data_IF_634157496825
#
_entry.id   IF_634157496825
#
_cell.length_a   1.000
_cell.length_b   1.000
_cell.length_c   1.000
_cell.angle_alpha   90.00
_cell.angle_beta   90.00
_cell.angle_gamma   90.00
#
_symmetry.space_group_name_H-M   'P 1'
#
loop_
_entity.id
_entity.type
_entity.pdbx_description
1 polymer ?
#
# COMPACT_ATOMS: atom_id res chain seq x y z
N UNK A 1 31.43 10.17 -3.66
CA UNK A 1 31.08 8.65 -3.28
C UNK A 1 29.60 8.75 -3.37
N UNK A 2 29.30 7.95 -4.54
CA UNK A 2 28.54 7.99 -5.28
C UNK A 2 27.47 6.44 -5.04
N UNK A 3 26.71 6.38 -3.99
CA UNK A 3 25.74 5.22 -3.87
C UNK A 3 24.89 4.73 -5.26
N UNK A 4 25.34 3.51 -5.73
CA UNK A 4 24.89 2.89 -6.92
C UNK A 4 23.41 1.85 -6.44
N UNK A 5 22.59 3.07 -6.33
CA UNK A 5 21.10 2.33 -5.72
C UNK A 5 20.84 1.21 -6.82
N UNK A 6 21.01 -0.10 -6.58
CA UNK A 6 20.67 -1.39 -7.38
C UNK A 6 19.28 -1.98 -7.02
N UNK A 7 18.62 -1.96 -8.15
CA UNK A 7 17.57 -2.00 -8.24
C UNK A 7 16.83 -3.83 -8.06
N UNK A 8 16.47 -4.22 -7.63
CA UNK A 8 15.52 -5.50 -7.40
C UNK A 8 14.24 -6.44 -7.21
N UNK A 9 13.66 -7.03 -7.71
CA UNK A 9 12.54 -7.81 -7.65
C UNK A 9 12.73 -9.16 -6.18
N UNK A 10 11.26 -9.33 -5.36
CA UNK A 10 11.69 -10.12 -4.66
C UNK A 10 11.84 -11.66 -5.12
N UNK A 11 11.43 -11.85 -6.12
CA UNK A 11 10.99 -13.39 -6.77
C UNK A 11 11.67 -13.60 -8.21
N UNK A 12 12.72 -14.31 -8.10
CA UNK A 12 13.34 -14.75 -9.62
C UNK A 12 11.70 -15.10 -10.53
N UNK A 13 11.60 -14.54 -11.84
CA UNK A 13 10.58 -14.86 -12.69
C UNK A 13 11.24 -16.02 -13.76
N UNK A 14 10.57 -16.63 -14.45
CA UNK A 14 11.10 -18.11 -15.58
C UNK A 14 12.03 -17.34 -16.33
N UNK A 15 11.80 -15.86 -16.89
CA UNK A 15 12.42 -15.81 -18.34
C UNK A 15 13.64 -14.39 -18.15
N UNK A 16 13.96 -14.12 -17.07
CA UNK A 16 14.86 -12.84 -16.81
C UNK A 16 16.03 -13.04 -15.86
N UNK A 17 17.63 -12.37 -16.38
CA UNK A 17 18.61 -12.61 -15.25
C UNK A 17 18.41 -11.50 -14.48
N UNK A 18 18.00 -11.07 -13.38
CA UNK A 18 18.36 -10.49 -12.47
C UNK A 18 17.84 -10.83 -11.18
N UNK A 19 19.05 -10.72 -10.32
CA UNK A 19 19.30 -12.05 -8.69
C UNK A 19 18.08 -11.33 -7.90
N UNK A 20 17.29 -12.28 -7.57
CA UNK A 20 16.26 -11.82 -6.56
C UNK A 20 16.77 -10.84 -5.34
N UNK A 21 15.72 -10.26 -4.45
CA UNK A 21 16.32 -8.75 -3.64
C UNK A 21 16.53 -10.23 -2.62
N UNK A 22 15.49 -11.46 -2.24
CA UNK A 22 15.87 -11.74 -1.17
C UNK A 22 17.19 -12.53 -1.09
N UNK A 23 18.39 -12.78 -2.37
CA UNK A 23 19.52 -13.36 -2.41
C UNK A 23 20.46 -12.54 -1.15
N UNK A 24 20.45 -11.60 -1.19
CA UNK A 24 20.94 -10.51 -0.53
C UNK A 24 21.01 -10.74 0.78
N UNK A 25 20.04 -11.74 1.59
CA UNK A 25 19.66 -11.81 2.55
C UNK A 25 20.61 -13.08 3.07
N UNK A 26 21.37 -13.91 2.34
CA UNK A 26 22.71 -14.65 2.52
C UNK A 26 23.44 -14.06 3.15
N UNK A 27 24.05 -13.13 2.48
CA UNK A 27 25.52 -12.40 2.82
C UNK A 27 24.99 -11.85 4.29
N UNK A 28 24.30 -11.23 4.50
CA UNK A 28 23.70 -10.55 5.95
C UNK A 28 23.37 -11.65 7.00
N UNK A 29 23.02 -12.68 6.91
CA UNK A 29 21.76 -13.20 7.74
C UNK A 29 21.60 -12.67 9.05
N UNK A 30 20.67 -11.93 8.39
CA UNK A 30 19.88 -11.05 9.58
C UNK A 30 18.92 -11.50 10.17
N UNK A 31 19.06 -11.27 12.23
CA UNK A 31 17.77 -11.77 12.52
C UNK A 31 16.46 -11.33 12.23
N UNK A 32 16.04 -10.07 11.54
CA UNK A 32 15.22 -9.31 11.47
C UNK A 32 14.89 -8.92 9.77
N UNK A 33 13.98 -9.22 9.19
CA UNK A 33 13.81 -8.48 8.24
C UNK A 33 12.05 -7.68 8.21
N UNK A 34 12.09 -6.39 7.40
CA UNK A 34 10.99 -5.69 7.64
C UNK A 34 10.45 -5.95 5.59
N UNK A 35 9.21 -6.21 5.12
CA UNK A 35 8.98 -6.42 3.87
C UNK A 35 7.86 -5.96 3.55
N UNK A 36 7.63 -4.74 2.34
CA UNK A 36 6.30 -3.98 1.69
C UNK A 36 6.69 -4.26 0.60
N UNK A 37 5.66 -5.37 -0.14
CA UNK A 37 5.53 -5.64 -1.17
C UNK A 37 3.39 -5.90 -2.03
N UNK A 38 3.31 -6.17 -3.09
CA UNK A 38 1.93 -6.43 -3.47
C UNK A 38 1.24 -5.04 -4.20
N UNK A 39 1.81 -3.99 -3.80
CA UNK A 39 1.14 -2.96 -4.37
C UNK A 39 0.92 -3.15 -5.60
N UNK A 40 1.91 -3.29 -6.42
CA UNK A 40 2.76 -3.36 -7.33
C UNK A 40 1.88 -4.30 -8.29
N UNK A 41 1.65 -5.41 -7.94
CA UNK A 41 1.19 -6.73 -8.27
C UNK A 41 -0.62 -6.60 -8.17
N UNK A 42 -1.13 -5.81 -7.54
CA UNK A 42 -2.52 -5.42 -7.82
C UNK A 42 -2.84 -4.54 -8.52
N UNK A 43 -1.63 -3.55 -9.14
CA UNK A 43 -2.04 -2.28 -10.17
C UNK A 43 -2.37 -1.03 -9.23
N UNK A 44 -1.88 -0.80 -8.36
CA UNK A 44 -1.92 0.54 -7.99
C UNK A 44 -1.33 1.90 -8.97
N UNK A 45 -0.05 1.38 -9.21
CA UNK A 45 0.10 2.93 -10.70
C UNK A 45 -1.00 3.05 -11.20
N UNK A 46 -1.69 1.78 -12.26
CA UNK A 46 -2.66 1.54 -12.98
C UNK A 46 -4.20 2.29 -11.86
N UNK A 47 -3.92 2.23 -11.14
CA UNK A 47 -5.29 2.81 -10.44
C UNK A 47 -5.15 4.26 -10.41
N UNK A 48 -3.83 4.90 -9.88
CA UNK A 48 -3.50 6.92 -9.66
C UNK A 48 -3.75 6.80 -11.39
N UNK A 49 -2.97 6.28 -12.10
CA UNK A 49 -3.10 6.66 -13.59
C UNK A 49 -4.83 7.11 -13.27
N UNK A 50 -5.86 6.60 -13.67
CA UNK A 50 -7.19 6.08 -14.43
C UNK A 50 -7.96 6.75 -12.96
N UNK A 51 -7.68 7.14 -11.88
CA UNK A 51 -8.46 7.45 -10.83
C UNK A 51 -7.68 9.17 -10.27
N UNK A 52 -6.52 9.41 -10.46
CA UNK A 52 -6.09 10.65 -9.66
C UNK A 52 -5.38 11.82 -10.68
N UNK A 53 -4.36 11.02 -11.79
CA UNK A 53 -3.55 12.20 -12.54
C UNK A 53 -3.89 11.68 -13.66
N UNK A 54 -4.09 10.71 -14.50
CA UNK A 54 -4.10 10.71 -15.58
C UNK A 54 -2.90 10.50 -16.97
N UNK A 55 -1.79 10.41 -16.28
CA UNK A 55 -0.35 10.37 -16.57
C UNK A 55 -0.25 9.85 -18.20
N UNK A 56 -0.86 8.86 -17.77
CA UNK A 56 -0.84 8.04 -19.54
C UNK A 56 -1.95 9.42 -20.73
N UNK A 57 -2.82 9.65 -20.18
CA UNK A 57 -3.22 10.83 -21.14
C UNK A 57 -3.31 12.64 -20.99
N UNK A 58 -2.52 13.19 -20.83
CA UNK A 58 -2.16 14.54 -20.89
C UNK A 58 -2.92 15.53 -21.55
N UNK A 59 -4.07 14.51 -21.91
CA UNK A 59 -4.64 15.89 -23.03
C UNK A 59 -5.86 17.16 -22.54
N UNK A 60 -5.40 17.93 -21.95
CA UNK A 60 -6.08 19.30 -21.33
C UNK A 60 -7.19 18.43 -20.79
N UNK A 61 -8.10 19.36 -20.43
CA UNK A 61 -9.18 19.01 -19.12
C UNK A 61 -10.57 18.06 -20.09
N UNK A 62 -10.18 17.33 -21.35
CA UNK A 62 -11.08 16.46 -22.16
C UNK A 62 -11.21 15.39 -21.03
N UNK A 63 -12.54 14.93 -20.85
CA UNK A 63 -12.87 13.65 -20.21
C UNK A 63 -12.71 11.96 -20.86
N UNK A 64 -13.19 11.56 -20.31
CA UNK A 64 -12.59 9.78 -20.82
C UNK A 64 -12.99 9.61 -22.15
N UNK A 65 -14.79 9.46 -22.60
CA UNK A 65 -15.20 9.28 -23.69
C UNK A 65 -15.61 10.59 -24.42
N UNK A 66 -15.17 10.10 -25.84
CA UNK A 66 -15.51 11.18 -27.23
C UNK A 66 -16.20 10.20 -27.85
N UNK A 67 -17.17 10.95 -28.60
CA UNK A 67 -17.34 12.57 -28.53
C UNK A 67 -18.38 13.21 -27.58
N UNK A 68 -17.99 14.34 -27.76
CA UNK A 68 -18.34 15.18 -26.48
C UNK A 68 -20.32 15.47 -26.10
N UNK A 69 -20.94 14.73 -26.60
CA UNK A 69 -22.23 14.78 -26.17
C UNK A 69 -22.80 14.75 -24.39
N UNK A 70 -21.86 14.00 -23.75
CA UNK A 70 -22.06 14.33 -22.56
C UNK A 70 -20.65 14.55 -21.84
N UNK A 71 -21.13 15.19 -20.35
CA UNK A 71 -19.59 15.74 -19.86
C UNK A 71 -19.16 14.35 -19.05
N UNK A 72 -18.21 13.96 -19.32
CA UNK A 72 -17.36 12.51 -19.02
C UNK A 72 -16.64 12.89 -18.01
N UNK A 73 -16.00 12.73 -16.99
CA UNK A 73 -14.82 13.03 -15.56
C UNK A 73 -14.42 12.11 -15.29
N UNK A 74 -14.46 11.23 -16.84
CA UNK A 74 -13.33 9.77 -16.16
C UNK A 74 -14.16 8.77 -15.26
N UNK A 75 -15.25 9.24 -14.27
CA UNK A 75 -15.36 8.01 -13.35
C UNK A 75 -15.61 6.65 -13.65
N UNK A 76 -16.15 6.36 -15.07
CA UNK A 76 -16.20 5.10 -15.31
C UNK A 76 -14.98 4.44 -15.24
N UNK A 77 -14.28 5.21 -16.03
CA UNK A 77 -12.99 4.40 -16.47
C UNK A 77 -12.00 4.25 -14.99
N UNK A 78 -12.32 5.19 -14.14
CA UNK A 78 -11.72 4.88 -12.30
C UNK A 78 -12.44 3.54 -11.91
N UNK A 79 -13.79 3.98 -12.20
CA UNK A 79 -14.33 2.35 -11.24
C UNK A 79 -14.03 0.78 -11.88
N UNK A 80 -13.63 0.74 -13.12
CA UNK A 80 -12.83 -0.14 -13.48
C UNK A 80 -11.85 -0.47 -13.41
N UNK A 81 -10.82 0.08 -13.44
CA UNK A 81 -9.56 0.76 -12.27
C UNK A 81 -9.79 -0.43 -11.13
N UNK A 82 -10.59 0.41 -10.27
CA UNK A 82 -10.82 -0.21 -8.61
C UNK A 82 -11.68 -1.57 -9.24
N UNK A 83 -12.25 -1.82 -9.78
CA UNK A 83 -12.67 -3.39 -9.56
C UNK A 83 -12.15 -4.10 -10.64
N UNK A 84 -11.07 -3.89 -11.19
CA UNK A 84 -9.39 -4.73 -11.88
C UNK A 84 -8.79 -4.62 -10.59
N UNK A 85 -7.83 -3.80 -9.87
CA UNK A 85 -7.72 -3.73 -8.44
C UNK A 85 -7.71 -4.49 -7.61
N UNK A 86 -9.48 -4.85 -7.12
CA UNK A 86 -10.32 -5.70 -6.48
C UNK A 86 -10.05 -6.89 -6.89
N UNK A 87 -10.35 -7.37 -8.24
CA UNK A 87 -9.76 -8.52 -8.33
C UNK A 87 -8.75 -9.28 -8.39
N UNK A 88 -7.38 -8.55 -8.78
CA UNK A 88 -6.36 -9.11 -8.40
C UNK A 88 -5.87 -9.64 -6.73
N UNK A 89 -6.06 -8.32 -5.86
CA UNK A 89 -6.11 -8.66 -4.95
C UNK A 89 -6.79 -9.88 -4.29
N UNK A 90 -8.07 -10.58 -4.78
CA UNK A 90 -9.01 -11.58 -4.61
C UNK A 90 -8.34 -13.14 -5.35
N UNK A 91 -7.92 -12.66 -6.31
CA UNK A 91 -6.57 -13.93 -7.45
C UNK A 91 -5.77 -14.50 -6.60
N UNK A 92 -5.65 -15.03 -7.14
CA UNK A 92 -4.67 -16.74 -6.64
C UNK A 92 -3.23 -16.17 -6.92
N UNK A 93 -3.05 -15.21 -8.35
CA UNK A 93 -1.56 -14.44 -8.45
C UNK A 93 -1.31 -13.98 -7.38
N UNK A 94 -2.09 -12.76 -6.67
CA UNK A 94 -1.52 -12.34 -5.63
C UNK A 94 -1.19 -13.09 -4.43
N UNK A 95 -1.97 -14.11 -4.10
CA UNK A 95 -1.85 -15.09 -2.74
C UNK A 95 -0.61 -15.79 -3.36
N UNK A 96 -0.25 -16.28 -4.01
CA UNK A 96 0.87 -16.90 -5.18
C UNK A 96 1.91 -16.16 -4.94
N UNK A 97 2.27 -15.05 -5.09
CA UNK A 97 3.71 -14.28 -5.10
C UNK A 97 3.84 -13.74 -4.24
N UNK A 98 2.74 -13.12 -3.06
CA UNK A 98 3.40 -13.00 -1.59
C UNK A 98 3.75 -14.17 -0.93
N UNK A 99 3.16 -15.52 -1.01
CA UNK A 99 3.45 -16.72 -0.36
C UNK A 99 5.36 -17.05 -0.90
N UNK A 100 4.95 -16.88 -2.68
CA UNK A 100 7.31 -16.84 -3.05
C UNK A 100 7.74 -16.42 -2.43
N UNK A 101 7.32 -14.65 -2.29
CA UNK A 101 7.87 -14.25 -1.89
C UNK A 101 8.89 -14.49 0.22
N UNK A 102 8.12 -14.60 0.64
CA UNK A 102 7.64 -14.74 1.93
C UNK A 102 8.80 -16.22 1.87
N UNK A 103 8.26 -17.40 1.28
CA UNK A 103 9.43 -18.39 1.46
C UNK A 103 10.89 -18.24 0.41
N UNK A 104 10.78 -17.25 -0.58
CA UNK A 104 12.33 -16.89 -0.99
C UNK A 104 13.21 -16.30 0.38
N UNK A 105 12.61 -15.30 1.37
CA UNK A 105 13.27 -14.78 2.48
C UNK A 105 13.19 -15.95 3.84
N UNK A 106 12.93 -17.23 3.49
CA UNK A 106 12.80 -17.38 4.86
C UNK A 106 14.08 -18.48 4.09
N UNK A 107 14.33 -18.68 2.77
CA UNK A 107 15.03 -19.74 1.71
C UNK A 107 16.51 -19.16 2.54
N UNK A 108 16.65 -17.46 2.21
CA UNK A 108 17.82 -17.12 2.33
C UNK A 108 18.09 -16.69 3.63
N UNK A 109 17.32 -16.08 4.62
CA UNK A 109 17.20 -15.86 5.83
C UNK A 109 16.92 -16.99 6.87
N UNK A 110 16.89 -18.21 6.90
CA UNK A 110 16.13 -19.42 7.97
C UNK A 110 15.20 -18.50 9.24
N UNK A 111 16.50 -17.84 9.98
CA UNK A 111 16.89 -17.66 11.52
C UNK A 111 16.06 -16.25 11.86
N UNK A 112 15.42 -15.61 10.59
CA UNK A 112 15.29 -14.13 10.73
C UNK A 112 13.88 -14.46 10.88
N UNK A 113 12.98 -13.28 12.31
CA UNK A 113 11.92 -13.11 12.04
C UNK A 113 11.56 -12.12 10.74
N UNK A 114 10.29 -11.92 10.37
CA UNK A 114 9.95 -11.39 9.22
C UNK A 114 8.97 -10.70 9.38
N UNK A 115 8.95 -9.00 9.05
CA UNK A 115 7.57 -8.37 10.02
C UNK A 115 7.44 -7.55 8.28
N UNK A 116 5.96 -7.86 8.08
CA UNK A 116 5.49 -7.57 6.74
C UNK A 116 4.29 -6.43 6.66
N UNK A 117 4.64 -5.50 6.12
CA UNK A 117 3.83 -4.19 6.52
C UNK A 117 2.99 -4.13 5.69
N UNK A 118 1.62 -4.02 5.76
CA UNK A 118 0.15 -3.43 5.10
C UNK A 118 0.93 -1.62 4.41
N UNK A 119 -0.52 -1.39 3.93
CA UNK A 119 -0.04 0.00 3.25
C UNK A 119 -1.37 0.95 3.86
N UNK A 120 -0.97 2.58 4.70
CA UNK A 120 -1.76 3.13 4.77
C UNK A 120 -2.29 3.56 3.78
N UNK A 121 -3.77 4.15 3.82
CA UNK A 121 -4.31 4.69 3.00
C UNK A 121 -4.30 6.29 2.98
N UNK A 122 -4.20 6.58 1.49
CA UNK A 122 -3.93 7.94 1.31
C UNK A 122 -4.59 8.89 1.51
N UNK A 123 -5.91 8.37 1.78
CA UNK A 123 -7.02 9.77 1.52
C UNK A 123 -7.53 9.56 3.30
N UNK A 124 -7.51 10.75 3.31
CA UNK A 124 -9.00 11.01 4.46
C UNK A 124 -10.58 10.97 3.64
N UNK A 125 -11.18 10.38 3.74
CA UNK A 125 -12.52 10.14 2.78
C UNK A 125 -13.69 10.94 3.61
N UNK A 126 -13.57 11.31 5.21
CA UNK A 126 -14.71 12.21 5.80
C UNK A 126 -14.77 13.91 5.31
N UNK A 127 -13.74 14.68 5.01
CA UNK A 127 -13.40 15.99 4.74
C UNK A 127 -14.08 16.18 3.61
N UNK A 128 -14.60 17.32 3.45
CA UNK A 128 -15.25 17.79 2.00
C UNK A 128 -14.26 18.65 1.48
N UNK A 129 -12.60 18.77 2.00
CA UNK A 129 -11.71 19.24 1.26
C UNK A 129 -11.17 19.04 -0.37
N UNK A 130 -11.16 17.89 -0.39
CA UNK A 130 -10.62 17.67 -1.78
C UNK A 130 -12.36 17.17 -2.76
N UNK A 131 -13.42 17.41 -2.51
CA UNK A 131 -14.46 17.52 -3.35
C UNK A 131 -14.59 18.27 -4.78
N UNK A 132 -13.89 19.29 -4.49
CA UNK A 132 -13.92 19.98 -5.77
C UNK A 132 -12.14 20.43 -6.50
N UNK A 133 -11.07 19.39 -5.84
CA UNK A 133 -9.81 19.19 -6.07
C UNK A 133 -9.41 17.92 -7.64
N UNK A 134 -9.15 18.53 -8.11
CA UNK A 134 -8.36 17.52 -9.36
C UNK A 134 -6.85 17.44 -9.51
N UNK A 135 -6.50 16.22 -9.57
CA UNK A 135 -4.75 15.99 -9.68
C UNK A 135 -4.39 15.93 -11.19
N UNK A 136 -5.58 16.13 -11.68
CA UNK A 136 -5.23 15.59 -13.24
C UNK A 136 -4.02 15.86 -13.90
N UNK A 137 -3.40 15.33 -14.65
CA UNK A 137 -2.23 16.35 -15.46
C UNK A 137 -2.90 16.49 -16.68
N UNK A 138 -2.44 17.94 -16.99
CA UNK A 138 -2.76 18.45 -18.42
C UNK A 138 -3.82 19.22 -18.19
N UNK A 139 -4.49 19.07 -17.36
CA UNK A 139 -6.32 20.02 -16.98
C UNK A 139 -5.32 20.87 -15.68
N UNK A 140 -5.89 22.19 -16.38
CA UNK A 140 -5.51 23.49 -15.99
C UNK A 140 -6.93 24.03 -15.07
N UNK A 141 -8.03 23.36 -14.70
CA UNK A 141 -9.32 23.05 -13.96
C UNK A 141 -9.34 22.20 -13.34
N UNK A 142 -10.24 22.24 -12.29
CA UNK A 142 -10.66 20.77 -11.75
C UNK A 142 -11.96 19.95 -12.83
N UNK A 143 -12.57 20.22 -13.47
CA UNK A 143 -13.71 19.46 -14.08
C UNK A 143 -13.31 18.08 -14.19
N UNK A 144 -12.24 17.47 -14.21
CA UNK A 144 -12.13 16.00 -14.43
C UNK A 144 -11.70 15.24 -13.56
N UNK A 145 -12.28 14.02 -13.10
CA UNK A 145 -12.04 13.22 -11.73
C UNK A 145 -11.31 14.26 -10.43
N UNK A 146 -12.70 14.86 -9.99
CA UNK A 146 -12.84 15.48 -8.27
C UNK A 146 -12.66 14.49 -7.37
N UNK A 147 -11.26 14.63 -6.82
CA UNK A 147 -11.47 13.52 -5.60
C UNK A 147 -12.19 13.81 -4.48
N UNK A 148 -13.37 13.45 -5.11
CA UNK A 148 -14.72 13.41 -4.42
C UNK A 148 -14.78 12.57 -3.10
N UNK A 149 -15.63 12.24 -2.34
CA UNK A 149 -15.63 11.80 -0.82
C UNK A 149 -15.67 9.96 -1.37
N UNK A 150 -16.83 9.86 -2.43
CA UNK A 150 -17.09 8.60 -2.37
C UNK A 150 -15.52 7.79 -3.57
N UNK A 151 -15.01 8.40 -3.92
CA UNK A 151 -13.44 8.16 -4.80
C UNK A 151 -12.65 7.92 -3.79
N UNK A 152 -12.52 8.71 -2.69
CA UNK A 152 -11.62 8.29 -1.59
C UNK A 152 -11.71 7.68 -1.05
N UNK A 153 -13.16 7.23 -0.65
CA UNK A 153 -13.50 5.85 -0.13
C UNK A 153 -13.33 4.89 -0.62
N UNK A 154 -13.75 4.72 -1.85
CA UNK A 154 -13.91 3.27 -2.93
C UNK A 154 -11.47 3.09 -3.01
N UNK A 155 -11.39 4.21 -3.31
CA UNK A 155 -9.39 3.79 -3.35
C UNK A 155 -8.89 3.24 -1.56
N UNK A 156 -9.53 3.80 -0.41
CA UNK A 156 -8.93 3.48 0.62
C UNK A 156 -9.26 2.43 0.70
N UNK A 157 -10.67 1.74 0.50
CA UNK A 157 -11.45 0.16 0.63
C UNK A 157 -10.41 -0.67 0.02
N UNK A 158 -9.84 -0.31 -1.43
CA UNK A 158 -8.83 -1.21 -1.93
C UNK A 158 -7.87 -1.31 -0.84
N UNK A 159 -6.99 -0.22 -0.29
CA UNK A 159 -5.77 -0.73 0.64
C UNK A 159 -6.61 -1.47 1.94
N UNK A 160 -7.91 -1.26 2.18
CA UNK A 160 -7.99 -2.71 3.10
C UNK A 160 -8.02 -3.54 2.66
N UNK A 161 -8.64 -3.78 1.58
CA UNK A 161 -9.06 -5.18 1.09
C UNK A 161 -7.62 -5.56 1.26
N UNK A 162 -6.57 -5.21 0.82
CA UNK A 162 -5.06 -5.34 -0.20
C UNK A 162 -4.46 -5.73 1.22
N UNK A 163 -4.62 -4.95 2.49
CA UNK A 163 -3.91 -5.25 4.27
C UNK A 163 -4.75 -6.41 5.09
N UNK A 164 -6.08 -6.70 4.75
CA UNK A 164 -6.84 -7.78 4.81
C UNK A 164 -6.20 -9.29 4.19
N UNK A 165 -5.81 -9.10 3.05
CA UNK A 165 -5.79 -10.03 2.00
C UNK A 165 -4.07 -10.37 2.30
N UNK A 166 -2.87 -9.40 2.92
CA UNK A 166 -1.49 -9.98 3.56
C UNK A 166 -1.82 -10.16 4.89
N UNK A 167 -2.85 -10.00 5.62
CA UNK A 167 -2.83 -10.20 6.81
C UNK A 167 -3.34 -11.59 7.03
N UNK A 168 -4.31 -12.40 6.19
CA UNK A 168 -5.08 -13.45 5.78
C UNK A 168 -3.60 -14.34 5.37
N UNK A 169 -3.00 -14.07 4.57
CA UNK A 169 -1.79 -15.16 4.16
C UNK A 169 -1.26 -15.27 5.26
N UNK A 170 -0.14 -13.77 5.78
CA UNK A 170 0.52 -14.42 6.86
C UNK A 170 0.06 -15.30 8.40
N UNK A 171 -1.40 -15.02 8.37
CA UNK A 171 -2.12 -15.75 9.73
C UNK A 171 -1.97 -17.02 9.35
N UNK A 172 -2.52 -17.79 8.19
CA UNK A 172 -2.97 -18.84 7.33
C UNK A 172 -1.49 -19.40 7.22
N UNK A 173 -0.54 -18.78 7.25
CA UNK A 173 1.38 -19.15 7.16
C UNK A 173 1.76 -20.30 8.29
N UNK A 174 2.79 -21.20 7.87
CA UNK A 174 3.28 -22.36 8.75
C UNK A 174 3.48 -21.51 10.25
N UNK A 175 3.05 -22.00 11.12
CA UNK A 175 3.26 -21.73 12.76
C UNK A 175 4.73 -21.75 13.10
N UNK A 176 5.39 -22.62 12.55
CA UNK A 176 6.75 -22.55 12.65
C UNK A 176 7.56 -21.33 12.48
N UNK A 177 7.23 -20.85 11.19
CA UNK A 177 7.57 -19.26 10.50
C UNK A 177 7.43 -17.97 11.81
N UNK A 178 8.47 -17.69 12.02
CA UNK A 178 8.75 -16.35 12.64
C UNK A 178 8.70 -15.27 11.81
N UNK A 179 7.05 -14.93 11.81
CA UNK A 179 6.47 -13.95 10.94
C UNK A 179 5.25 -13.16 11.24
N UNK A 180 5.12 -11.82 11.07
CA UNK A 180 4.03 -11.14 11.63
C UNK A 180 3.54 -10.02 10.43
N UNK A 181 2.44 -9.74 10.65
CA UNK A 181 1.81 -8.68 9.92
C UNK A 181 1.79 -7.43 10.34
N UNK A 182 2.14 -5.75 10.06
CA UNK A 182 2.43 -5.01 10.98
C UNK A 182 1.24 -4.02 10.63
N UNK A 183 0.21 -3.40 10.74
CA UNK A 183 -0.57 -2.88 10.73
C UNK A 183 -0.40 -1.02 10.48
N UNK A 184 0.44 -0.50 9.11
CA UNK A 184 0.50 0.45 9.49
C UNK A 184 -0.34 2.01 9.34
N UNK A 185 -1.16 1.62 9.14
CA UNK A 185 -2.42 2.07 8.23
C UNK A 185 -2.99 3.42 9.26
N UNK A 186 -3.27 2.82 10.32
CA UNK A 186 -3.40 4.05 11.88
C UNK A 186 -2.46 4.84 12.04
N UNK A 187 -1.30 4.46 11.32
CA UNK A 187 0.06 5.47 12.12
C UNK A 187 -0.32 6.77 11.49
N UNK A 188 -0.50 6.93 10.38
CA UNK A 188 -1.05 7.66 9.09
C UNK A 188 -2.33 8.32 9.49
N UNK A 189 -3.19 8.34 10.34
CA UNK A 189 -3.75 9.57 10.96
C UNK A 189 -3.92 10.78 11.04
N UNK A 190 -4.58 11.33 10.33
CA UNK A 190 -4.37 13.19 10.52
C UNK A 190 -3.31 13.07 9.74
N UNK A 191 -2.93 12.48 8.84
CA UNK A 191 -1.79 12.94 7.87
C UNK A 191 -1.82 12.43 6.68
N UNK A 192 -3.26 11.87 6.25
CA UNK A 192 -3.31 11.62 4.87
C UNK A 192 -3.52 12.96 3.76
N UNK A 193 -3.69 13.27 2.25
CA UNK A 193 -4.23 13.64 1.67
C UNK A 193 -5.51 13.65 1.99
N UNK A 194 -6.14 15.12 1.48
CA UNK A 194 -7.48 15.47 2.28
C UNK A 194 -7.69 15.63 3.82
N UNK A 195 -7.18 16.18 4.56
CA UNK A 195 -7.45 16.06 5.84
C UNK A 195 -7.97 17.46 6.07
N UNK A 196 -8.66 17.20 7.62
CA UNK A 196 -9.34 18.85 7.81
C UNK A 196 -8.62 19.66 7.94
N UNK A 197 -8.63 21.14 7.23
CA UNK A 197 -8.07 22.60 7.44
C UNK A 197 -6.78 22.17 6.12
N UNK A 198 -6.75 21.39 5.58
CA UNK A 198 -5.60 21.30 4.41
C UNK A 198 -6.46 21.78 3.16
N UNK A 199 -6.37 22.82 2.41
CA UNK A 199 -6.43 23.34 0.89
C UNK A 199 -5.56 22.51 0.18
N UNK A 200 -6.26 21.29 -0.56
CA UNK A 200 -5.77 20.68 -1.28
C UNK A 200 -5.72 21.68 -2.80
N UNK A 201 -4.34 21.20 -3.52
CA UNK A 201 -3.22 21.24 -3.10
C UNK A 201 -2.51 21.90 -2.06
N UNK A 202 -1.92 21.11 -1.39
CA UNK A 202 -1.23 21.29 -0.19
C UNK A 202 0.05 20.58 0.09
N UNK A 203 1.43 20.82 -0.98
CA UNK A 203 2.33 19.94 -1.11
C UNK A 203 3.32 20.06 0.11
N UNK A 204 3.01 21.12 0.54
CA UNK A 204 3.89 21.95 1.77
C UNK A 204 3.77 21.51 2.83
N UNK A 205 2.47 20.79 2.96
CA UNK A 205 1.98 20.32 4.29
C UNK A 205 2.55 19.39 5.08
N UNK A 206 3.91 19.76 5.72
CA UNK A 206 4.82 18.42 6.36
C UNK A 206 3.55 17.72 7.08
N UNK A 207 2.43 18.18 7.02
CA UNK A 207 1.26 17.35 7.67
C UNK A 207 1.19 16.08 6.90
N UNK A 208 1.32 16.71 5.77
CA UNK A 208 0.66 14.53 4.41
C UNK A 208 2.41 14.40 4.51
N UNK A 209 1.91 12.98 5.17
CA UNK A 209 3.33 11.78 5.01
C UNK A 209 3.40 11.67 3.54
N UNK A 210 2.30 11.48 2.66
CA UNK A 210 3.33 11.37 1.23
C UNK A 210 3.62 12.16 0.36
N UNK A 211 4.59 11.75 -0.41
CA UNK A 211 5.07 12.78 -0.99
C UNK A 211 4.47 13.20 -2.49
N UNK A 212 3.59 14.53 -2.53
CA UNK A 212 2.78 15.26 -3.16
C UNK A 212 3.64 15.65 -4.31
N UNK A 213 2.39 15.96 -5.66
CA UNK A 213 3.27 16.53 -6.60
C UNK A 213 3.47 17.64 -6.75
N UNK A 214 4.38 18.18 -5.59
CA UNK A 214 5.22 19.35 -6.18
C UNK A 214 6.32 19.73 -6.69
N UNK A 215 6.10 21.03 -7.27
CA UNK A 215 7.61 21.98 -7.44
C UNK A 215 6.49 23.32 -7.15
N UNK A 216 7.64 24.21 -6.81
CA UNK A 216 7.87 25.16 -7.06
C UNK A 216 8.91 26.10 -8.06
N UNK A 217 8.41 26.71 -9.07
CA UNK A 217 9.10 27.43 -10.06
C UNK A 217 9.11 28.51 -9.99
N UNK A 218 9.95 29.43 -9.97
CA UNK A 218 9.70 30.88 -10.03
C UNK A 218 9.34 31.37 -11.44
N UNK A 219 9.43 30.42 -12.12
CA UNK A 219 9.26 29.94 -13.70
C UNK A 219 8.57 29.04 -14.10
N UNK A 220 8.30 29.16 -15.58
CA UNK A 220 7.88 27.34 -16.42
C UNK A 220 9.02 26.51 -16.05
N UNK A 221 8.10 25.53 -15.94
CA UNK A 221 9.28 24.10 -15.45
C UNK A 221 8.37 23.29 -16.16
N UNK A 222 8.99 23.18 -17.60
CA UNK A 222 8.53 22.09 -18.90
C UNK A 222 8.81 20.54 -18.47
N UNK A 223 8.02 19.63 -18.56
CA UNK A 223 8.38 18.26 -19.24
C UNK A 223 7.83 17.94 -19.88
N UNK A 224 8.72 17.44 -21.42
CA UNK A 224 8.76 17.33 -22.23
C UNK A 224 9.37 15.68 -22.52
N UNK A 225 8.67 15.07 -23.68
CA UNK A 225 9.14 13.70 -24.36
C UNK A 225 10.39 13.07 -24.25
N UNK A 226 11.28 14.58 -24.62
CA UNK A 226 13.25 14.02 -24.91
C UNK A 226 13.46 13.76 -24.10
N UNK A 227 13.28 14.33 -22.77
CA UNK A 227 14.04 13.44 -21.33
C UNK A 227 13.28 12.70 -20.64
N UNK A 228 12.46 11.94 -21.68
CA UNK A 228 11.62 10.30 -20.42
C UNK A 228 11.92 9.53 -21.51
N UNK A 229 12.00 8.20 -20.54
CA UNK A 229 11.96 6.74 -21.00
C UNK A 229 10.80 6.88 -22.24
N UNK A 230 10.98 6.39 -23.17
CA UNK A 230 9.31 6.43 -24.11
C UNK A 230 9.61 4.66 -25.01
N UNK A 231 8.70 4.17 -25.24
CA UNK A 231 8.77 2.92 -25.81
C UNK A 231 7.64 2.03 -25.30
N UNK A 232 8.14 0.81 -25.23
CA UNK A 232 7.55 -0.46 -24.04
C UNK A 232 8.00 -0.05 -22.86
N UNK A 233 6.95 -0.06 -22.26
CA UNK A 233 6.97 0.28 -20.62
C UNK A 233 7.00 -0.67 -19.71
N UNK A 234 6.32 -1.53 -20.37
CA UNK A 234 6.28 -3.20 -19.69
C UNK A 234 7.76 -3.88 -19.65
N UNK A 235 8.47 -3.61 -20.69
CA UNK A 235 9.68 -4.02 -20.83
C UNK A 235 10.59 -3.39 -19.60
N UNK A 236 10.15 -2.18 -18.86
CA UNK A 236 10.85 -1.50 -17.66
C UNK A 236 10.76 -2.27 -16.65
N UNK A 237 9.66 -2.66 -16.19
CA UNK A 237 8.91 -2.88 -15.15
C UNK A 237 9.42 -4.75 -15.22
N UNK A 238 9.19 -5.63 -16.34
CA UNK A 238 9.76 -6.47 -16.67
C UNK A 238 11.49 -6.92 -16.59
N UNK A 239 12.14 -6.28 -16.92
CA UNK A 239 13.62 -6.33 -16.83
C UNK A 239 13.99 -5.79 -15.21
N UNK A 240 12.93 -5.68 -14.05
CA UNK A 240 13.72 -5.53 -12.50
C UNK A 240 13.82 -3.76 -12.55
N UNK A 241 12.75 -3.39 -13.71
CA UNK A 241 13.34 -1.87 -13.57
C UNK A 241 12.69 -1.21 -12.07
N UNK A 242 12.70 0.38 -11.91
CA UNK A 242 11.83 0.52 -11.19
C UNK A 242 10.34 1.58 -11.48
N UNK A 243 9.63 1.10 -10.78
CA UNK A 243 8.58 1.50 -11.01
C UNK A 243 7.93 3.14 -11.44
N UNK A 244 8.96 4.02 -10.59
CA UNK A 244 9.35 5.48 -11.04
C UNK A 244 9.72 5.84 -12.85
N UNK A 245 10.36 4.72 -12.64
CA UNK A 245 10.75 4.94 -14.49
C UNK A 245 9.65 3.94 -15.35
N UNK A 246 8.98 3.31 -14.96
CA UNK A 246 7.86 2.60 -15.47
C UNK A 246 6.68 4.21 -15.93
N UNK A 247 6.36 4.78 -14.72
CA UNK A 247 5.49 6.26 -14.60
C UNK A 247 6.37 7.17 -15.48
N UNK A 248 7.66 6.93 -15.61
CA UNK A 248 8.23 8.37 -16.61
C UNK A 248 8.33 7.42 -18.00
N UNK A 249 7.93 6.61 -18.38
CA UNK A 249 7.82 5.84 -19.52
C UNK A 249 6.47 5.68 -20.36
N UNK A 250 5.55 5.75 -19.25
CA UNK A 250 4.00 6.28 -19.77
C UNK A 250 3.93 7.44 -19.72
N UNK A 251 4.26 8.46 -18.95
CA UNK A 251 4.10 9.76 -19.41
C UNK A 251 5.28 10.56 -20.74
N UNK A 252 6.35 9.96 -20.74
CA UNK A 252 6.90 10.26 -22.04
C UNK A 252 6.21 10.33 -23.08
N UNK A 253 5.48 8.62 -22.94
CA UNK A 253 4.72 8.17 -24.08
C UNK A 253 3.31 9.26 -24.43
N UNK A 254 2.89 9.34 -23.34
CA UNK A 254 2.03 10.25 -23.61
C UNK A 254 1.61 11.41 -24.18
N UNK A 255 3.06 12.38 -23.21
CA UNK A 255 3.33 13.55 -23.91
C UNK A 255 4.04 13.35 -25.52
N UNK A 256 4.90 12.80 -26.00
CA UNK A 256 5.18 12.40 -27.27
C UNK A 256 4.03 12.02 -28.18
N UNK A 257 3.21 11.44 -27.97
CA UNK A 257 1.72 10.82 -28.65
C UNK A 257 1.17 12.03 -28.53
N UNK A 258 0.66 13.01 -27.75
CA UNK A 258 -0.01 14.88 -27.94
C UNK A 258 0.75 15.77 -28.61
N UNK A 259 2.08 15.11 -28.52
CA UNK A 259 3.27 16.07 -29.41
C UNK A 259 3.36 17.51 -28.45
N UNK A 260 3.00 17.33 -27.05
CA UNK A 260 2.81 18.15 -25.93
C UNK A 260 3.46 18.25 -25.15
N UNK A 261 4.33 19.95 -24.33
CA UNK A 261 4.77 19.40 -23.19
C UNK A 261 3.80 20.30 -21.94
N UNK A 262 4.09 19.42 -20.83
CA UNK A 262 3.50 19.55 -19.66
C UNK A 262 4.39 20.82 -19.03
N UNK A 263 3.75 22.24 -18.88
CA UNK A 263 3.95 22.99 -17.99
C UNK A 263 3.45 22.65 -16.37
N UNK A 264 4.11 22.73 -16.08
CA UNK A 264 4.12 21.86 -14.77
C UNK A 264 3.31 23.30 -13.59
N UNK A 265 3.98 24.15 -14.16
CA UNK A 265 3.87 25.78 -13.64
C UNK A 265 2.30 25.94 -13.49
N UNK A 266 1.43 25.49 -14.83
CA UNK A 266 0.14 26.16 -14.83
C UNK A 266 -0.83 24.60 -14.30
N UNK A 267 -0.46 23.82 -13.68
CA UNK A 267 -1.55 23.50 -13.26
C UNK A 267 -2.29 23.74 -12.08
N UNK A 268 -3.82 23.14 -11.66
CA UNK A 268 -4.40 23.59 -10.78
C UNK A 268 -3.46 23.14 -9.34
N UNK A 269 -2.87 21.84 -9.73
CA UNK A 269 -1.92 20.94 -8.39
C UNK A 269 -0.92 21.52 -8.53
N UNK A 270 -0.25 23.21 -8.70
CA UNK A 270 0.28 23.98 -7.96
C UNK A 270 0.26 25.39 -7.56
N UNK A 271 0.94 25.54 -6.45
CA UNK A 271 0.49 26.61 -5.30
C UNK A 271 1.78 27.02 -5.30
N UNK A 272 1.26 28.69 -4.87
CA UNK A 272 2.85 29.45 -4.47
C UNK A 272 3.75 28.97 -3.24
N UNK A 273 4.33 28.68 -3.50
CA UNK A 273 5.55 28.21 -1.83
C UNK A 273 6.38 29.39 -1.56
N UNK A 274 6.78 29.21 -0.47
CA UNK A 274 7.63 29.96 0.31
C UNK A 274 9.00 29.64 0.47
N UNK A 275 9.65 29.16 -0.93
CA UNK A 275 11.02 28.80 -1.30
C UNK A 275 11.31 28.40 -2.73
N UNK A 276 12.59 27.97 -3.09
CA UNK A 276 13.20 27.54 -3.95
C UNK A 276 13.01 25.36 -3.71
N UNK A 277 12.45 25.10 -5.15
CA UNK A 277 12.71 23.55 -5.03
C UNK A 277 13.69 23.36 -5.37
N UNK A 278 15.06 21.98 -4.59
CA UNK A 278 15.64 21.43 -5.49
C UNK A 278 15.51 20.78 -6.33
N UNK A 279 15.32 21.24 -7.30
CA UNK A 279 15.24 20.34 -8.99
C UNK A 279 16.49 19.58 -9.17
N UNK A 280 16.41 18.46 -8.20
CA UNK A 280 17.73 17.18 -8.59
C UNK A 280 17.54 16.58 -9.56
N UNK A 281 18.42 17.20 -10.49
CA UNK A 281 18.92 16.88 -11.94
C UNK A 281 18.08 16.91 -13.30
N UNK A 282 19.02 17.72 -13.99
CA UNK A 282 18.57 17.82 -15.51
C UNK A 282 18.51 16.86 -16.51
N UNK A 283 18.37 15.45 -16.46
CA UNK A 283 17.69 14.66 -17.38
C UNK A 283 17.29 13.47 -16.86
N UNK A 284 15.70 12.85 -17.54
CA UNK A 284 14.57 12.23 -16.65
C UNK A 284 13.63 12.58 -15.79
N UNK A 285 12.76 11.89 -14.89
CA UNK A 285 11.90 12.51 -14.36
C UNK A 285 12.80 13.11 -13.44
N UNK A 286 11.97 14.46 -12.88
CA UNK A 286 12.36 14.65 -11.70
C UNK A 286 11.89 13.84 -10.30
N UNK A 287 12.92 13.76 -9.57
CA UNK A 287 13.45 12.55 -8.21
C UNK A 287 11.53 12.79 -7.37
N UNK A 288 10.75 13.90 -7.56
CA UNK A 288 9.79 14.09 -6.41
C UNK A 288 8.82 13.67 -7.64
N UNK A 289 9.12 13.48 -8.65
CA UNK A 289 7.48 13.26 -9.72
C UNK A 289 7.69 11.41 -9.65
N UNK A 290 8.76 10.72 -9.44
CA UNK A 290 8.74 9.44 -9.40
C UNK A 290 8.01 9.01 -7.77
N UNK A 291 8.45 10.06 -7.22
CA UNK A 291 8.12 9.44 -5.69
C UNK A 291 6.22 9.59 -5.58
N UNK A 292 5.76 10.38 -6.31
CA UNK A 292 4.13 10.53 -5.99
C UNK A 292 3.82 9.17 -5.33
N UNK A 293 2.70 9.96 -4.20
CA UNK A 293 2.25 9.09 -3.13
C UNK A 293 3.37 7.82 -2.28
N UNK A 294 4.43 7.56 -2.52
CA UNK A 294 5.03 7.27 -1.72
C UNK A 294 5.47 7.85 -0.08
N UNK A 295 5.49 7.18 0.80
CA UNK A 295 5.84 7.67 2.16
C UNK A 295 6.87 8.88 2.03
N UNK A 296 6.72 9.96 3.04
CA UNK A 296 7.98 11.12 3.01
C UNK A 296 8.47 10.35 4.32
N UNK A 297 10.08 11.16 4.74
CA UNK A 297 10.84 10.75 5.44
C UNK A 297 9.72 10.56 6.67
N UNK A 298 8.61 11.96 7.08
CA UNK A 298 7.76 11.79 8.18
C UNK A 298 6.65 10.48 7.66
N UNK A 299 6.15 10.32 6.67
CA UNK A 299 5.69 8.94 6.43
C UNK A 299 6.09 7.39 6.78
N UNK A 300 8.04 7.63 6.61
CA UNK A 300 8.34 6.20 6.92
C UNK A 300 8.96 6.10 8.29
N UNK A 301 8.78 7.56 9.43
CA UNK A 301 8.44 7.25 10.78
C UNK A 301 6.97 6.77 10.93
N UNK A 302 6.19 6.84 10.20
CA UNK A 302 4.65 5.89 10.71
C UNK A 302 5.05 4.56 10.07
N UNK A 303 5.86 4.04 9.52
CA UNK A 303 6.20 3.14 9.17
C UNK A 303 7.01 2.20 10.47
N UNK A 304 8.36 3.05 10.59
CA UNK A 304 8.91 2.35 11.75
C UNK A 304 8.66 2.09 13.13
N UNK A 305 7.45 3.59 13.75
CA UNK A 305 6.64 3.49 14.33
C UNK A 305 5.51 1.80 14.59
N UNK A 306 4.76 1.57 13.34
CA UNK A 306 4.46 0.54 13.12
C UNK A 306 5.38 -1.00 13.54
N UNK A 307 6.56 -0.71 12.78
CA UNK A 307 7.13 -1.92 13.19
C UNK A 307 7.54 -2.32 14.62
N UNK A 308 8.39 -1.36 15.35
CA UNK A 308 8.93 -1.00 16.51
C UNK A 308 7.29 -1.85 17.71
N UNK A 309 6.08 -0.80 17.23
CA UNK A 309 5.18 -1.53 18.55
C UNK A 309 4.82 -3.26 17.86
N UNK A 310 4.76 -3.63 16.24
CA UNK A 310 4.74 -4.86 16.37
C UNK A 310 6.03 -6.06 16.91
N UNK A 311 7.08 -5.38 16.60
CA UNK A 311 8.34 -6.36 17.46
C UNK A 311 8.48 -5.97 18.91
N UNK A 312 8.02 -4.42 19.60
CA UNK A 312 7.85 -4.91 21.01
C UNK A 312 6.76 -5.99 21.63
N UNK A 313 5.68 -6.25 20.66
CA UNK A 313 4.43 -6.95 20.94
C UNK A 313 4.55 -8.25 20.59
N UNK A 314 5.40 -8.81 19.95
CA UNK A 314 5.90 -10.12 19.86
C UNK A 314 7.06 -10.60 20.68
N UNK A 315 8.13 -9.22 21.19
CA UNK A 315 9.33 -9.79 21.99
C UNK A 315 8.55 -10.06 23.45
N UNK A 316 7.36 -9.42 23.77
CA UNK A 316 6.76 -9.43 25.16
C UNK A 316 6.23 -10.66 25.08
N UNK A 317 5.35 -10.85 24.12
CA UNK A 317 4.71 -12.81 23.75
C UNK A 317 5.87 -13.77 24.37
N UNK A 318 6.80 -13.30 23.74
CA UNK A 318 7.85 -14.29 23.80
C UNK A 318 8.61 -14.70 25.24
N UNK A 319 8.64 -13.70 25.58
CA UNK A 319 9.13 -13.56 27.13
C UNK A 319 8.43 -14.29 28.54
N UNK A 320 6.98 -14.23 27.99
CA UNK A 320 5.45 -14.43 28.91
C UNK A 320 6.30 -16.50 29.05
N UNK A 321 6.24 -16.67 29.96
CA UNK A 321 6.74 -18.51 30.17
C UNK A 321 5.34 -19.28 29.71
N UNK A 322 5.36 -19.98 28.78
CA UNK A 322 3.72 -20.79 28.69
C UNK A 322 3.55 -21.60 30.36
N UNK A 323 2.82 -21.43 30.61
CA UNK A 323 2.61 -22.16 32.37
C UNK A 323 1.48 -23.18 31.86
N UNK A 324 1.89 -24.29 30.85
CA UNK A 324 1.40 -25.54 30.64
C UNK A 324 1.47 -26.21 31.87
N UNK A 325 0.45 -25.78 32.95
CA UNK A 325 0.37 -26.51 34.06
C UNK A 325 -0.70 -27.34 34.00
N UNK A 326 0.37 -29.23 33.51
CA UNK A 326 0.11 -30.29 33.09
C UNK A 326 -1.20 -29.96 34.86
N UNK A 327 -2.27 -30.83 34.28
CA UNK A 327 -3.27 -31.27 35.36
C UNK A 327 -2.97 -32.21 36.62
N UNK A 328 -2.33 -31.61 37.86
CA UNK A 328 -2.04 -33.07 38.46
C UNK A 328 -3.57 -33.88 39.13
N UNK A 329 -3.11 -35.17 38.51
CA UNK A 329 -4.37 -35.80 38.71
C UNK A 329 -3.97 -36.01 40.51
N UNK A 330 -5.67 -35.33 40.58
CA UNK A 330 -5.73 -35.27 42.24
C UNK A 330 -6.45 -37.05 42.55
N UNK A 331 -5.43 -37.32 43.46
CA UNK A 331 -5.62 -39.05 44.31
C UNK A 331 -7.56 -38.59 44.92
N UNK A 332 -8.57 -38.86 43.91
CA UNK A 332 -9.97 -39.29 45.02
C UNK A 332 -9.63 -40.16 45.75
N UNK A 333 -10.27 -39.63 46.95
CA UNK A 333 -10.37 -40.96 47.96
C UNK A 333 -11.40 -41.72 47.67
N UNK A 334 -11.84 -43.10 48.08
CA UNK A 334 -13.20 -43.06 47.97
C UNK A 334 -14.27 -42.72 48.78
N UNK A 335 -15.70 -43.27 48.42
CA UNK A 335 -16.78 -42.25 49.22
C UNK A 335 -16.81 -43.61 50.25
N UNK A 336 -17.34 -43.12 51.75
CA UNK A 336 -17.81 -43.85 52.62
C UNK A 336 -19.36 -43.88 52.54
N UNK A 337 -19.57 -45.11 52.40
CA UNK A 337 -20.99 -45.59 52.67
C UNK A 337 -21.30 -45.35 53.94
N UNK A 338 -22.85 -44.65 53.61
CA UNK A 338 -23.40 -44.13 54.89
C UNK A 338 -24.54 -45.72 54.87
N UNK A 339 -24.79 -46.37 56.62
CA UNK A 339 -25.62 -47.22 56.86
C UNK A 339 -26.64 -46.45 57.62
N UNK A 340 -28.02 -46.76 57.03
CA UNK A 340 -29.02 -46.35 57.72
C UNK A 340 -30.11 -47.87 57.69
N UNK A 341 -30.48 -47.86 59.37
CA UNK A 341 -31.30 -49.36 59.40
C UNK A 341 -33.06 -48.78 59.59
N UNK A 342 -34.19 -49.41 58.89
CA UNK A 342 -34.98 -49.01 58.47
C UNK A 342 -36.04 -49.15 59.46
N UNK A 343 -36.62 -48.14 60.19
CA UNK A 343 -38.26 -48.30 61.04
C UNK A 343 -39.61 -48.36 60.10
N UNK A 344 -40.28 -49.40 60.29
CA UNK A 344 -41.16 -50.05 59.78
C UNK A 344 -42.52 -48.80 60.10
N UNK A 345 -43.36 -48.71 59.38
CA UNK A 345 -45.05 -48.72 59.51
C UNK A 345 -45.73 -48.86 58.06
N UNK A 346 -46.54 -49.77 58.22
CA UNK A 346 -47.46 -50.39 57.36
C UNK A 346 -48.68 -49.33 57.43
N UNK A 347 -49.59 -48.85 56.21
CA UNK A 347 -50.85 -48.84 56.21
C UNK A 347 -51.19 -49.24 54.87
N UNK A 348 -51.98 -50.10 54.16
CA UNK A 348 -53.43 -50.68 53.69
C UNK A 348 -53.71 -49.93 52.23
N UNK A 349 -53.86 -50.23 51.44
CA UNK A 349 -54.99 -50.41 50.26
C UNK A 349 -56.19 -50.12 50.27
N UNK A 350 -57.30 -49.95 49.02
CA UNK A 350 -57.48 -50.54 48.52
C UNK A 350 -57.37 -50.36 46.92
N UNK A 351 -57.88 -50.74 46.02
CA UNK A 351 -57.97 -51.05 44.94
C UNK A 351 -59.14 -50.34 44.23
N UNK A 352 -59.25 -49.75 42.69
CA UNK A 352 -59.81 -50.26 41.62
C UNK A 352 -58.99 -50.43 40.27
#
# INVERSE_FOLDING_TARGET
MGGNSRRYDLVAHADKPKEPQSSFLKDVNPDLVTMSIGGNDVGFVDLLDRCVYRFKDVKGCAGCNLPRLFKDDCSGDCQEAIDGVRAKINGPEFSQGLTSAIKSVFANAPRTHLFVTGYPAFWNHDTDACDKVSFKFGCINNSVLPLIKSRRKAMNDLTDALNGKIRQIINSYPTSASLTFVDTNPFFNGHRFCEQGVSEPSYRNKNIWFYPFEYWTGSTLNVDAGNLPTGDCDKISNDGGDFGAVFGCYLGNALKTDGTTLDLHNQTNNVQGDGDVAITSSDGLPDFLARIFHPTKAGMGGYRDGIVSAYSAYHAQAATPTSTSIPKLQNSTPPSIPTSTPTSTLTSKPAR
#
